data_IF_981311663531
#
_entry.id   IF_981311663531
#
_cell.length_a   1.000
_cell.length_b   1.000
_cell.length_c   1.000
_cell.angle_alpha   90.00
_cell.angle_beta   90.00
_cell.angle_gamma   90.00
#
_symmetry.space_group_name_H-M   'P 1'
#
loop_
_entity.id
_entity.type
_entity.pdbx_description
1 polymer ?
#
# COMPACT_ATOMS: atom_id res chain seq x y z
N UNK A 1 -14.71 -40.08 -60.54
CA UNK A 1 -15.58 -40.43 -61.43
C UNK A 1 -16.76 -40.22 -61.12
N UNK A 2 -17.97 -40.14 -61.57
CA UNK A 2 -18.95 -40.62 -61.40
C UNK A 2 -19.71 -42.01 -61.69
N UNK A 3 -19.85 -43.07 -60.76
CA UNK A 3 -20.43 -44.23 -61.31
C UNK A 3 -21.94 -44.63 -61.72
N UNK A 4 -22.07 -44.64 -62.58
CA UNK A 4 -23.74 -44.80 -62.86
C UNK A 4 -24.30 -46.58 -62.19
N UNK A 5 -25.47 -46.48 -61.94
CA UNK A 5 -25.92 -48.14 -61.69
C UNK A 5 -26.53 -48.92 -62.63
N UNK A 6 -26.50 -49.76 -63.04
CA UNK A 6 -26.83 -50.43 -64.21
C UNK A 6 -28.67 -50.93 -63.90
N UNK A 7 -28.93 -51.60 -62.78
CA UNK A 7 -30.11 -51.95 -61.77
C UNK A 7 -30.55 -50.63 -61.13
N UNK A 8 -32.25 -50.89 -60.68
CA UNK A 8 -32.44 -49.88 -59.28
C UNK A 8 -31.79 -51.40 -58.59
N UNK A 9 -31.78 -50.85 -56.99
CA UNK A 9 -31.13 -51.12 -55.96
C UNK A 9 -30.81 -50.58 -54.97
N UNK A 10 -30.88 -51.10 -53.40
CA UNK A 10 -30.14 -50.78 -52.22
C UNK A 10 -28.40 -50.94 -52.19
N UNK A 11 -28.05 -49.78 -51.71
CA UNK A 11 -26.76 -49.70 -51.42
C UNK A 11 -26.57 -49.14 -50.31
N UNK A 12 -25.38 -50.02 -49.29
CA UNK A 12 -24.74 -49.85 -48.47
C UNK A 12 -23.71 -48.68 -48.19
N UNK A 13 -23.88 -47.52 -47.80
CA UNK A 13 -23.14 -46.16 -47.86
C UNK A 13 -22.60 -45.74 -47.12
N UNK A 14 -21.52 -44.87 -46.78
CA UNK A 14 -21.31 -43.84 -45.80
C UNK A 14 -21.58 -42.72 -46.00
N UNK A 15 -22.62 -41.93 -45.30
CA UNK A 15 -22.76 -40.62 -45.67
C UNK A 15 -21.33 -39.35 -45.24
N UNK A 16 -21.27 -38.62 -46.11
CA UNK A 16 -20.48 -37.80 -46.09
C UNK A 16 -21.00 -36.10 -45.67
N UNK A 17 -20.12 -35.51 -44.96
CA UNK A 17 -20.09 -34.07 -45.06
C UNK A 17 -19.68 -33.40 -46.63
N UNK A 18 -19.72 -32.45 -46.88
CA UNK A 18 -19.41 -31.60 -48.46
C UNK A 18 -18.02 -31.75 -48.92
N UNK A 19 -17.50 -31.29 -47.14
CA UNK A 19 -15.90 -31.50 -47.43
C UNK A 19 -15.28 -33.07 -46.66
N UNK A 20 -16.18 -33.84 -46.22
CA UNK A 20 -15.62 -35.07 -46.46
C UNK A 20 -15.27 -35.88 -45.35
N UNK A 21 -15.90 -35.34 -44.18
CA UNK A 21 -16.05 -36.57 -43.02
C UNK A 21 -17.53 -37.39 -42.83
N UNK A 22 -16.68 -38.16 -42.04
CA UNK A 22 -17.61 -39.43 -41.71
C UNK A 22 -19.03 -39.02 -40.99
N UNK A 23 -20.27 -39.08 -41.50
CA UNK A 23 -21.07 -38.69 -40.27
C UNK A 23 -21.99 -39.91 -40.19
N UNK A 24 -22.28 -40.84 -40.65
CA UNK A 24 -23.14 -41.78 -40.70
C UNK A 24 -23.15 -43.25 -41.83
N UNK A 25 -23.45 -44.40 -41.09
CA UNK A 25 -23.48 -45.79 -42.24
C UNK A 25 -25.23 -46.22 -42.75
N UNK A 26 -25.57 -45.80 -44.06
CA UNK A 26 -27.34 -46.25 -44.40
C UNK A 26 -27.15 -46.74 -45.61
N UNK A 27 -28.26 -47.13 -46.03
CA UNK A 27 -28.88 -47.64 -46.88
C UNK A 27 -29.43 -46.78 -47.73
N UNK A 28 -29.16 -45.82 -49.02
CA UNK A 28 -29.98 -45.40 -50.58
C UNK A 28 -30.26 -46.21 -51.43
N UNK A 29 -31.00 -46.04 -51.70
CA UNK A 29 -31.68 -46.42 -52.55
C UNK A 29 -31.97 -45.94 -53.98
N UNK A 30 -30.52 -46.43 -55.43
CA UNK A 30 -30.12 -45.83 -56.23
C UNK A 30 -31.28 -46.49 -57.44
N UNK A 31 -31.68 -45.91 -58.19
CA UNK A 31 -32.12 -45.70 -59.32
C UNK A 31 -31.01 -46.15 -60.88
N UNK A 32 -31.95 -46.97 -61.21
CA UNK A 32 -31.16 -47.88 -62.82
C UNK A 32 -30.97 -46.32 -63.63
N UNK A 33 -29.87 -45.62 -63.89
CA UNK A 33 -29.49 -45.15 -64.95
C UNK A 33 -28.86 -43.44 -64.04
N UNK A 34 -29.02 -43.82 -62.60
CA UNK A 34 -28.71 -42.66 -62.05
C UNK A 34 -27.49 -43.05 -61.09
N UNK A 35 -26.78 -42.27 -60.20
CA UNK A 35 -25.61 -42.26 -59.42
C UNK A 35 -25.97 -41.90 -58.21
N UNK A 36 -25.01 -42.24 -57.20
CA UNK A 36 -25.12 -41.64 -55.94
C UNK A 36 -24.86 -39.88 -55.55
N UNK A 37 -25.68 -39.35 -54.76
CA UNK A 37 -25.03 -38.12 -54.34
C UNK A 37 -23.48 -37.51 -54.10
N UNK A 38 -22.99 -36.70 -54.57
CA UNK A 38 -21.78 -36.61 -53.58
C UNK A 38 -21.32 -36.61 -52.40
N UNK A 39 -22.31 -36.55 -51.56
CA UNK A 39 -22.95 -36.65 -49.98
C UNK A 39 -22.49 -38.19 -49.40
N UNK A 40 -22.38 -39.09 -50.30
CA UNK A 40 -22.21 -40.26 -50.18
C UNK A 40 -21.07 -41.23 -50.83
N UNK A 41 -20.50 -42.45 -49.90
CA UNK A 41 -19.98 -43.46 -50.90
C UNK A 41 -19.84 -44.72 -50.68
N UNK A 42 -19.42 -45.08 -51.12
CA UNK A 42 -20.02 -47.16 -51.67
C UNK A 42 -18.54 -47.38 -50.44
N UNK A 43 -17.55 -47.04 -50.87
CA UNK A 43 -16.51 -47.36 -49.85
C UNK A 43 -16.83 -47.01 -48.08
N UNK A 44 -17.63 -47.85 -47.66
CA UNK A 44 -17.82 -48.08 -46.09
C UNK A 44 -16.96 -47.59 -45.29
N UNK A 45 -16.67 -46.58 -44.52
CA UNK A 45 -16.04 -46.64 -43.08
C UNK A 45 -16.83 -47.17 -42.07
N UNK A 46 -16.14 -47.63 -41.18
CA UNK A 46 -16.93 -48.07 -40.13
C UNK A 46 -16.01 -47.89 -38.35
N UNK A 47 -16.37 -47.13 -37.67
CA UNK A 47 -15.95 -46.52 -36.69
C UNK A 47 -15.20 -47.44 -35.78
N UNK A 48 -13.93 -47.49 -35.59
CA UNK A 48 -13.20 -48.33 -34.62
C UNK A 48 -14.21 -48.29 -33.16
N UNK A 49 -14.54 -47.31 -32.45
CA UNK A 49 -15.12 -47.34 -31.29
C UNK A 49 -15.90 -45.71 -31.46
N UNK A 50 -16.78 -45.50 -30.59
CA UNK A 50 -17.41 -43.94 -30.23
C UNK A 50 -16.40 -43.49 -30.23
N UNK A 51 -16.99 -41.93 -30.71
CA UNK A 51 -15.77 -40.52 -31.33
C UNK A 51 -14.51 -40.88 -32.17
N UNK A 52 -14.49 -41.84 -32.63
CA UNK A 52 -13.36 -41.80 -34.10
C UNK A 52 -14.28 -41.69 -34.98
N UNK A 53 -13.52 -41.02 -35.99
CA UNK A 53 -14.11 -40.21 -37.34
C UNK A 53 -13.01 -40.05 -38.53
N UNK A 54 -13.07 -40.47 -39.84
CA UNK A 54 -11.95 -40.49 -40.73
C UNK A 54 -12.65 -39.37 -41.91
N UNK A 55 -11.65 -39.25 -42.38
CA UNK A 55 -11.99 -37.76 -43.43
C UNK A 55 -12.11 -38.97 -44.83
N UNK A 56 -12.86 -38.57 -45.82
CA UNK A 56 -13.03 -39.55 -47.43
C UNK A 56 -12.37 -38.45 -48.39
N UNK A 57 -11.01 -38.79 -48.70
CA UNK A 57 -10.22 -38.34 -49.88
C UNK A 57 -11.49 -39.01 -51.28
N UNK A 58 -12.07 -37.69 -51.85
CA UNK A 58 -13.22 -38.47 -53.55
C UNK A 58 -12.36 -39.06 -54.37
N UNK A 59 -11.19 -37.73 -54.27
CA UNK A 59 -10.10 -37.77 -55.59
C UNK A 59 -9.43 -39.12 -55.75
N UNK A 60 -9.21 -39.89 -54.34
CA UNK A 60 -8.11 -41.20 -54.32
C UNK A 60 -8.99 -42.36 -53.97
N UNK A 61 -10.39 -42.09 -53.45
CA UNK A 61 -11.30 -43.40 -53.60
C UNK A 61 -11.10 -43.74 -52.00
N UNK A 62 -10.60 -43.20 -51.31
CA UNK A 62 -9.68 -43.97 -49.69
C UNK A 62 -10.07 -42.80 -48.73
N UNK A 63 -10.11 -43.36 -47.72
CA UNK A 63 -10.79 -43.01 -46.25
C UNK A 63 -8.76 -42.63 -45.85
N UNK A 64 -8.69 -41.37 -45.11
CA UNK A 64 -7.73 -41.29 -43.75
C UNK A 64 -8.09 -42.10 -43.35
N UNK A 65 -6.54 -41.88 -42.76
CA UNK A 65 -6.75 -42.79 -41.11
C UNK A 65 -7.42 -42.19 -40.29
N UNK A 66 -7.90 -43.06 -39.08
CA UNK A 66 -8.82 -42.71 -38.32
C UNK A 66 -8.21 -42.04 -37.21
N UNK A 67 -9.39 -40.81 -36.80
CA UNK A 67 -8.44 -39.67 -35.84
C UNK A 67 -9.84 -39.82 -34.68
N UNK A 68 -9.55 -39.23 -33.71
CA UNK A 68 -10.85 -38.59 -32.69
C UNK A 68 -11.16 -37.59 -33.34
N UNK A 69 -13.14 -37.85 -33.16
CA UNK A 69 -14.00 -36.48 -33.36
C UNK A 69 -13.54 -35.15 -32.55
N UNK A 70 -12.75 -34.53 -32.78
CA UNK A 70 -12.45 -33.16 -31.66
C UNK A 70 -13.58 -32.28 -31.64
N UNK A 71 -14.98 -32.33 -32.82
CA UNK A 71 -15.45 -30.92 -32.96
C UNK A 71 -16.10 -30.86 -31.86
N UNK A 72 -16.54 -31.77 -30.74
CA UNK A 72 -17.53 -31.21 -29.08
C UNK A 72 -16.28 -31.16 -28.25
N UNK A 73 -15.30 -31.32 -28.39
CA UNK A 73 -14.09 -31.49 -27.02
C UNK A 73 -14.26 -29.93 -27.01
N UNK A 74 -14.75 -29.77 -25.63
CA UNK A 74 -14.44 -28.56 -24.69
C UNK A 74 -13.09 -28.41 -24.20
N UNK A 75 -12.87 -26.90 -24.16
CA UNK A 75 -11.73 -26.05 -23.35
C UNK A 75 -12.49 -24.63 -23.20
N UNK A 76 -11.32 -24.18 -22.16
CA UNK A 76 -11.84 -22.47 -21.44
C UNK A 76 -10.77 -22.05 -21.42
N UNK A 77 -10.97 -20.19 -21.61
CA UNK A 77 -10.25 -19.63 -21.20
C UNK A 77 -9.51 -19.70 -20.21
N UNK A 78 -8.96 -18.35 -19.64
CA UNK A 78 -8.13 -18.06 -18.36
C UNK A 78 -9.42 -17.44 -17.59
N UNK A 79 -10.43 -17.27 -17.90
CA UNK A 79 -11.73 -16.94 -17.29
C UNK A 79 -12.90 -17.77 -17.11
N UNK A 80 -12.54 -19.30 -17.08
CA UNK A 80 -13.46 -20.41 -17.14
C UNK A 80 -15.30 -19.93 -18.49
N UNK A 81 -14.75 -19.27 -19.72
CA UNK A 81 -15.47 -18.57 -20.32
C UNK A 81 -14.95 -20.72 -21.05
N UNK A 82 -16.29 -21.34 -21.91
CA UNK A 82 -16.26 -22.34 -22.87
C UNK A 82 -16.05 -22.46 -24.00
N UNK A 83 -15.33 -22.77 -24.73
CA UNK A 83 -15.30 -23.06 -25.98
C UNK A 83 -15.35 -24.29 -26.02
N UNK A 84 -15.59 -24.78 -27.96
CA UNK A 84 -15.24 -25.97 -28.54
C UNK A 84 -14.35 -26.26 -29.44
N UNK A 85 -13.95 -26.94 -30.31
CA UNK A 85 -12.93 -27.22 -30.86
C UNK A 85 -13.59 -26.88 -32.36
N UNK A 86 -14.72 -27.64 -33.03
CA UNK A 86 -15.85 -27.16 -33.91
C UNK A 86 -15.50 -27.59 -34.88
N UNK A 87 -14.09 -28.32 -35.03
CA UNK A 87 -13.83 -29.46 -36.41
C UNK A 87 -13.51 -30.68 -35.76
N UNK A 88 -13.64 -31.81 -36.62
CA UNK A 88 -13.13 -32.92 -36.34
C UNK A 88 -11.65 -33.28 -36.44
N UNK A 89 -10.73 -32.82 -36.75
CA UNK A 89 -9.58 -32.76 -36.98
C UNK A 89 -8.74 -31.36 -36.11
N UNK A 90 -9.55 -30.81 -35.71
CA UNK A 90 -8.76 -29.48 -35.09
C UNK A 90 -8.16 -29.66 -33.68
N UNK A 91 -7.59 -29.27 -33.70
CA UNK A 91 -6.53 -29.33 -32.04
C UNK A 91 -6.65 -28.31 -31.51
N UNK A 92 -6.83 -28.33 -29.95
CA UNK A 92 -6.71 -27.06 -29.18
C UNK A 92 -5.56 -26.28 -29.17
N UNK A 93 -5.89 -24.84 -29.03
CA UNK A 93 -5.55 -23.94 -29.04
C UNK A 93 -4.23 -23.76 -27.85
N UNK A 94 -2.97 -23.17 -28.50
CA UNK A 94 -1.88 -23.04 -27.23
C UNK A 94 -2.29 -22.58 -25.60
N UNK A 95 -3.26 -21.61 -25.87
CA UNK A 95 -4.06 -20.90 -24.71
C UNK A 95 -5.42 -21.92 -24.04
N UNK A 96 -5.19 -23.23 -24.29
CA UNK A 96 -6.62 -24.03 -24.06
C UNK A 96 -6.98 -24.52 -22.66
N UNK A 97 -7.48 -24.32 -21.70
CA UNK A 97 -7.18 -24.62 -20.65
C UNK A 97 -8.60 -25.31 -20.64
N UNK A 98 -7.66 -27.33 -20.51
CA UNK A 98 -8.61 -28.74 -20.48
C UNK A 98 -9.30 -28.88 -19.26
N UNK A 99 -8.91 -28.07 -18.05
CA UNK A 99 -9.25 -28.94 -16.71
C UNK A 99 -10.93 -27.98 -16.63
N UNK A 100 -11.47 -28.88 -16.51
CA UNK A 100 -12.78 -28.16 -16.22
C UNK A 100 -12.64 -27.15 -14.82
N UNK A 101 -13.07 -25.69 -15.22
CA UNK A 101 -13.00 -25.03 -13.71
C UNK A 101 -14.33 -25.24 -13.04
N UNK A 102 -14.23 -24.87 -11.74
CA UNK A 102 -15.06 -25.67 -10.30
C UNK A 102 -16.58 -24.59 -10.68
N UNK A 103 -17.40 -24.93 -9.92
CA UNK A 103 -19.11 -24.42 -10.01
C UNK A 103 -18.81 -23.85 -9.22
N UNK A 104 -19.69 -22.10 -8.93
CA UNK A 104 -19.60 -21.00 -9.10
C UNK A 104 -20.56 -20.09 -9.43
N UNK A 105 -21.00 -19.44 -8.75
CA UNK A 105 -22.09 -18.40 -8.51
C UNK A 105 -22.03 -17.48 -9.92
N UNK A 106 -22.34 -17.09 -11.29
CA UNK A 106 -21.71 -16.28 -11.94
C UNK A 106 -22.25 -14.89 -11.35
N UNK A 107 -23.51 -14.69 -10.69
CA UNK A 107 -23.63 -13.32 -10.52
C UNK A 107 -23.31 -12.60 -9.00
N UNK A 108 -22.24 -13.40 -7.94
CA UNK A 108 -21.79 -13.14 -6.71
C UNK A 108 -20.05 -13.91 -6.98
N UNK A 109 -19.90 -14.28 -8.50
CA UNK A 109 -17.88 -14.90 -8.03
C UNK A 109 -17.80 -15.08 -9.77
N UNK A 110 -16.65 -15.25 -9.46
CA UNK A 110 -15.78 -15.50 -10.93
C UNK A 110 -14.98 -16.29 -10.51
N UNK A 111 -14.59 -16.82 -11.92
CA UNK A 111 -12.87 -17.87 -11.63
C UNK A 111 -11.69 -16.93 -12.38
N UNK A 112 -10.50 -17.83 -12.42
CA UNK A 112 -9.73 -17.46 -12.61
C UNK A 112 -8.50 -18.88 -12.63
N UNK A 113 -7.82 -19.03 -13.83
CA UNK A 113 -6.86 -19.98 -13.89
C UNK A 113 -5.53 -19.41 -13.69
N UNK A 114 -4.94 -19.93 -12.83
CA UNK A 114 -3.64 -19.30 -13.12
C UNK A 114 -2.25 -20.24 -11.99
N UNK A 115 -1.07 -20.51 -12.61
CA UNK A 115 -0.24 -21.24 -12.05
C UNK A 115 -0.90 -22.75 -11.66
N UNK A 116 -1.57 -23.36 -13.05
CA UNK A 116 -1.99 -24.28 -13.72
C UNK A 116 -3.59 -25.34 -12.38
N UNK A 117 -4.24 -23.88 -11.32
CA UNK A 117 -4.76 -24.50 -10.74
C UNK A 117 -6.15 -23.15 -10.92
N UNK A 118 -7.14 -23.64 -10.78
CA UNK A 118 -8.56 -22.78 -10.99
C UNK A 118 -8.63 -22.13 -9.31
N UNK A 119 -9.22 -20.64 -9.32
CA UNK A 119 -9.44 -19.83 -8.15
C UNK A 119 -10.93 -19.11 -8.27
N UNK A 120 -11.86 -19.46 -7.38
CA UNK A 120 -13.06 -18.73 -7.33
C UNK A 120 -12.67 -17.44 -6.51
N UNK A 121 -13.13 -16.10 -7.12
CA UNK A 121 -13.12 -15.02 -6.31
C UNK A 121 -14.80 -14.44 -6.17
N UNK A 122 -14.88 -13.87 -4.97
CA UNK A 122 -16.01 -13.13 -4.20
C UNK A 122 -16.33 -11.71 -5.53
N UNK A 123 -17.12 -11.54 -6.15
CA UNK A 123 -17.24 -10.27 -6.64
C UNK A 123 -17.54 -9.29 -5.51
N UNK A 124 -16.50 -8.73 -5.28
CA UNK A 124 -16.07 -7.09 -3.72
C UNK A 124 -16.55 -5.59 -4.34
N UNK A 125 -16.46 -5.79 -6.19
CA UNK A 125 -16.47 -4.55 -6.92
C UNK A 125 -16.96 -3.53 -6.10
N UNK A 126 -16.40 -2.13 -5.69
CA UNK A 126 -16.74 -0.93 -5.00
C UNK A 126 -16.62 -1.42 -3.23
N UNK A 127 -16.64 -2.55 -2.92
CA UNK A 127 -16.48 -2.46 -1.24
C UNK A 127 -15.05 -1.80 -1.33
N UNK A 128 -15.26 -1.32 0.18
CA UNK A 128 -14.01 -0.40 0.55
C UNK A 128 -12.97 -1.49 1.45
N UNK A 129 -11.81 -1.29 1.27
CA UNK A 129 -11.01 -2.05 2.42
C UNK A 129 -9.61 -0.68 2.42
N UNK A 130 -8.95 -1.25 3.64
CA UNK A 130 -8.08 -0.19 4.16
C UNK A 130 -7.00 -0.47 4.39
N UNK A 131 -5.88 0.42 4.61
CA UNK A 131 -4.42 0.45 4.57
C UNK A 131 -4.22 0.36 6.22
N UNK A 132 -3.16 0.31 6.18
CA UNK A 132 -2.50 0.28 7.93
C UNK A 132 -2.70 1.58 8.62
N UNK A 133 -2.99 2.57 7.54
CA UNK A 133 -3.10 3.80 8.18
C UNK A 133 -4.71 4.31 8.38
N UNK A 134 -5.87 3.30 7.90
CA UNK A 134 -6.92 3.83 7.93
C UNK A 134 -7.27 4.10 6.50
N UNK A 135 -6.72 4.48 5.43
CA UNK A 135 -6.81 5.23 4.21
C UNK A 135 -7.52 4.31 3.26
N UNK A 136 -8.80 4.62 3.20
CA UNK A 136 -10.27 4.32 2.48
C UNK A 136 -9.97 4.11 0.95
N UNK A 137 -9.77 2.59 0.31
CA UNK A 137 -9.55 2.08 -0.97
C UNK A 137 -10.80 1.59 -1.48
N UNK A 138 -11.21 1.15 -2.80
CA UNK A 138 -12.23 0.77 -3.40
C UNK A 138 -11.97 -0.38 -4.20
N UNK A 139 -12.33 -2.01 -3.99
CA UNK A 139 -11.92 -2.64 -4.78
C UNK A 139 -12.79 -2.32 -6.14
N UNK A 140 -11.58 -2.49 -7.07
CA UNK A 140 -11.88 -2.58 -8.74
C UNK A 140 -11.76 -3.83 -9.45
N UNK A 141 -11.37 -4.80 -9.01
CA UNK A 141 -10.77 -5.86 -9.98
C UNK A 141 -11.84 -6.95 -9.33
N UNK A 142 -12.61 -7.64 -10.49
CA UNK A 142 -13.07 -8.78 -10.23
C UNK A 142 -12.47 -9.53 -10.03
N UNK A 143 -11.03 -10.16 -10.08
CA UNK A 143 -10.04 -11.41 -9.20
C UNK A 143 -9.34 -10.85 -7.98
N UNK A 144 -10.21 -9.84 -7.27
CA UNK A 144 -9.06 -9.19 -6.20
C UNK A 144 -8.71 -10.27 -5.19
N UNK A 145 -7.59 -9.97 -4.94
CA UNK A 145 -6.97 -10.27 -3.97
C UNK A 145 -6.56 -9.16 -2.75
N UNK A 146 -6.67 -8.87 -1.64
CA UNK A 146 -6.99 -8.71 -0.43
C UNK A 146 -4.85 -8.20 -0.73
N UNK A 147 -4.28 -7.04 -0.41
CA UNK A 147 -3.29 -6.68 -0.64
C UNK A 147 -2.53 -6.90 1.01
N UNK A 148 -1.28 -7.08 1.04
CA UNK A 148 -0.82 -7.79 2.85
C UNK A 148 -0.82 -5.99 3.29
N UNK A 149 -1.16 -6.71 4.77
CA UNK A 149 -1.48 -4.83 5.66
C UNK A 149 -2.85 -4.09 5.15
N UNK A 150 -3.56 -4.70 4.51
CA UNK A 150 -5.20 -4.04 4.42
C UNK A 150 -5.70 -5.08 4.74
N UNK A 151 -7.07 -4.89 5.39
CA UNK A 151 -8.55 -5.07 6.08
C UNK A 151 -9.38 -4.59 5.52
N UNK A 152 -10.73 -5.77 5.45
CA UNK A 152 -11.91 -5.07 4.83
C UNK A 152 -12.58 -4.17 6.11
N UNK A 153 -12.67 -4.87 7.10
CA UNK A 153 -12.81 -3.78 8.57
C UNK A 153 -12.28 -2.80 8.25
N UNK A 154 -13.28 -1.45 8.50
CA UNK A 154 -13.10 0.10 8.97
C UNK A 154 -12.70 0.11 10.06
N UNK A 155 -11.39 0.91 10.13
CA UNK A 155 -10.67 1.50 11.49
C UNK A 155 -11.94 1.97 12.55
N UNK A 156 -12.12 1.63 13.55
CA UNK A 156 -12.33 2.52 14.51
C UNK A 156 -12.59 3.97 14.84
N UNK A 157 -12.72 4.59 16.06
CA UNK A 157 -12.99 6.17 15.67
C UNK A 157 -11.95 5.92 16.89
N UNK A 158 -11.13 6.55 16.41
CA UNK A 158 -9.80 7.07 17.81
C UNK A 158 -10.10 7.99 19.07
N UNK A 159 -9.84 7.53 19.69
CA UNK A 159 -9.75 8.26 21.58
C UNK A 159 -8.94 9.92 20.72
N UNK A 160 -9.50 10.45 22.03
CA UNK A 160 -8.64 11.83 22.34
C UNK A 160 -7.14 11.82 22.24
N UNK A 161 -6.24 11.85 21.88
CA UNK A 161 -4.90 11.85 21.95
C UNK A 161 -4.18 10.32 21.07
N UNK A 162 -4.98 9.74 20.65
CA UNK A 162 -4.60 8.71 19.92
C UNK A 162 -4.94 8.66 18.28
N UNK A 163 -4.48 7.86 17.84
CA UNK A 163 -4.77 7.68 16.32
C UNK A 163 -4.80 6.04 16.20
N UNK A 164 -5.42 5.22 14.96
CA UNK A 164 -5.58 3.89 15.08
C UNK A 164 -4.63 3.54 13.70
N UNK A 165 -3.96 2.77 14.08
CA UNK A 165 -3.06 1.50 13.21
C UNK A 165 -3.11 0.13 13.17
N UNK A 166 -2.85 -0.09 11.80
CA UNK A 166 -3.31 -1.73 11.69
C UNK A 166 -2.27 -2.37 12.17
N UNK A 167 -2.04 -3.43 13.20
CA UNK A 167 -0.86 -4.25 13.23
C UNK A 167 -1.01 -5.36 13.50
N UNK A 168 -0.49 -6.48 12.73
CA UNK A 168 -0.90 -7.97 12.27
C UNK A 168 -2.02 -8.20 12.11
N UNK A 169 -3.01 -7.19 11.31
CA UNK A 169 -4.61 -7.41 10.57
C UNK A 169 -5.44 -6.93 11.74
N UNK A 170 -4.98 -6.31 12.87
CA UNK A 170 -6.17 -5.90 13.68
C UNK A 170 -5.56 -4.39 14.52
N UNK A 171 -6.99 -3.61 14.60
CA UNK A 171 -6.64 -2.43 14.33
C UNK A 171 -6.64 -2.22 15.64
N UNK A 172 -5.21 -1.10 16.32
CA UNK A 172 -4.88 -0.75 17.45
C UNK A 172 -4.72 0.99 17.65
N UNK A 173 -4.96 1.43 18.67
CA UNK A 173 -4.59 2.53 19.20
C UNK A 173 -3.26 2.91 19.56
N UNK A 174 -2.81 3.86 18.77
CA UNK A 174 -1.60 4.36 19.24
C UNK A 174 -1.67 5.70 19.77
N UNK A 175 -0.44 6.32 20.64
CA UNK A 175 -0.39 7.28 20.86
C UNK A 175 0.08 8.34 19.52
N UNK A 176 -0.93 9.13 19.33
CA UNK A 176 -0.69 10.54 18.22
C UNK A 176 -0.04 11.52 19.60
N UNK A 177 1.07 11.91 18.72
CA UNK A 177 1.91 13.35 19.24
C UNK A 177 2.22 14.28 18.20
N UNK A 178 1.92 13.67 17.04
CA UNK A 178 2.15 14.72 15.77
C UNK A 178 1.94 16.08 15.81
N UNK A 179 2.76 16.92 15.53
CA UNK A 179 2.77 18.33 15.74
C UNK A 179 3.31 19.11 16.92
N UNK A 180 3.48 17.78 18.01
CA UNK A 180 3.91 18.20 19.12
C UNK A 180 5.57 18.10 19.16
N UNK A 181 6.11 18.81 20.31
CA UNK A 181 8.00 18.95 20.13
C UNK A 181 7.83 17.86 21.27
N UNK A 182 9.15 16.77 20.27
CA UNK A 182 9.96 15.90 21.53
C UNK A 182 10.81 16.73 21.92
N UNK A 183 11.03 17.03 23.31
CA UNK A 183 12.31 17.96 23.43
C UNK A 183 13.22 16.35 24.32
N UNK A 184 14.78 16.79 23.85
CA UNK A 184 16.07 15.70 24.29
C UNK A 184 15.68 15.48 25.67
N UNK A 185 16.16 14.83 26.16
CA UNK A 185 16.16 14.72 27.44
C UNK A 185 17.90 14.91 28.52
N UNK A 186 18.54 14.70 27.23
CA UNK A 186 20.06 15.09 27.42
C UNK A 186 20.41 16.02 26.32
N UNK A 187 20.32 17.63 27.11
CA UNK A 187 20.48 18.68 26.20
C UNK A 187 22.01 18.69 25.83
N UNK A 188 22.81 18.39 26.46
CA UNK A 188 24.26 18.64 26.10
C UNK A 188 24.84 17.32 25.32
N UNK A 189 24.09 16.40 25.00
CA UNK A 189 24.17 15.06 24.28
C UNK A 189 24.02 16.09 22.29
N UNK A 190 25.38 16.23 21.80
CA UNK A 190 25.30 16.76 20.31
C UNK A 190 24.39 15.62 19.30
N UNK A 191 24.50 14.22 19.56
CA UNK A 191 23.19 13.35 19.09
C UNK A 191 22.24 13.26 19.47
N UNK A 192 21.48 14.42 20.20
CA UNK A 192 20.00 14.49 20.68
C UNK A 192 19.71 15.71 20.24
N UNK A 193 18.49 15.91 19.55
CA UNK A 193 17.68 17.10 19.78
C UNK A 193 16.77 17.20 19.39
N UNK A 194 15.98 17.98 20.12
CA UNK A 194 14.48 18.51 19.95
C UNK A 194 13.86 18.86 18.32
N UNK A 195 12.70 17.59 18.36
CA UNK A 195 12.32 17.36 17.03
C UNK A 195 10.93 17.61 16.90
N UNK A 196 10.31 17.94 15.79
CA UNK A 196 9.05 17.92 15.68
C UNK A 196 8.30 16.63 15.22
N UNK A 197 7.57 16.02 16.13
CA UNK A 197 6.71 14.77 16.17
C UNK A 197 6.05 14.50 14.78
N UNK A 198 5.95 13.79 13.78
CA UNK A 198 5.44 13.54 12.24
C UNK A 198 4.75 12.54 12.23
N UNK A 199 5.17 11.53 12.93
CA UNK A 199 4.64 10.30 13.15
C UNK A 199 3.83 9.70 14.32
N UNK A 200 3.15 8.88 14.08
CA UNK A 200 2.23 8.42 15.11
C UNK A 200 2.92 7.23 15.96
N UNK A 201 2.88 7.15 17.22
CA UNK A 201 3.52 6.12 17.86
C UNK A 201 4.58 7.09 19.65
N UNK A 202 4.58 5.94 20.25
CA UNK A 202 5.86 6.16 21.24
C UNK A 202 6.58 7.32 20.99
N UNK A 203 6.84 8.28 22.13
CA UNK A 203 8.14 9.04 21.62
C UNK A 203 9.29 8.23 22.40
N UNK A 204 10.44 8.18 21.86
CA UNK A 204 11.53 7.19 22.21
C UNK A 204 11.74 8.01 23.41
N UNK A 205 12.43 7.09 24.27
CA UNK A 205 12.98 7.13 26.00
C UNK A 205 13.79 8.17 25.66
N UNK A 206 14.82 8.83 25.24
CA UNK A 206 15.55 9.71 24.94
C UNK A 206 14.63 11.03 24.77
N UNK A 207 13.80 10.94 24.96
CA UNK A 207 12.84 12.53 24.94
C UNK A 207 11.91 12.12 25.42
N UNK A 208 11.51 13.35 25.95
CA UNK A 208 10.02 13.98 26.41
C UNK A 208 8.95 14.98 26.07
N UNK A 209 7.81 14.76 26.34
CA UNK A 209 6.58 16.09 25.43
C UNK A 209 6.58 17.15 26.68
N UNK A 210 7.55 17.13 28.02
CA UNK A 210 7.59 18.07 28.35
C UNK A 210 8.54 19.15 28.31
N UNK A 211 8.29 20.62 27.94
CA UNK A 211 9.20 21.45 27.57
C UNK A 211 10.04 22.18 28.64
N UNK A 212 11.47 22.46 28.78
CA UNK A 212 12.51 22.69 29.26
C UNK A 212 12.33 24.07 29.45
N UNK A 213 12.77 24.62 30.45
CA UNK A 213 13.34 25.96 30.56
C UNK A 213 14.42 26.28 30.43
N UNK A 214 15.25 27.41 30.30
CA UNK A 214 16.55 27.58 29.92
C UNK A 214 17.77 27.09 30.53
N UNK A 215 17.33 27.32 31.80
CA UNK A 215 18.52 26.49 32.78
C UNK A 215 18.25 25.27 33.38
N UNK A 216 16.86 24.43 33.01
CA UNK A 216 16.82 23.29 33.75
C UNK A 216 17.51 22.04 32.98
N UNK A 217 17.54 21.28 33.83
CA UNK A 217 18.56 19.53 33.18
C UNK A 217 17.63 18.53 33.60
N UNK A 218 17.68 17.51 32.65
CA UNK A 218 16.87 16.39 32.86
C UNK A 218 16.79 15.23 34.34
N UNK A 219 16.10 15.45 35.47
CA UNK A 219 16.24 14.74 36.32
C UNK A 219 15.56 13.46 36.65
N UNK A 220 16.48 12.06 36.17
CA UNK A 220 15.06 10.81 36.52
C UNK A 220 15.21 10.58 37.22
N UNK A 221 15.57 11.54 38.58
CA UNK A 221 14.49 10.47 40.04
C UNK A 221 13.19 11.37 39.48
N UNK A 222 12.96 12.15 39.37
CA UNK A 222 11.67 13.06 39.65
C UNK A 222 10.51 12.77 37.96
N UNK A 223 11.88 12.33 36.95
CA UNK A 223 11.01 11.86 35.99
C UNK A 223 10.43 12.93 34.73
N UNK A 224 11.63 14.23 35.47
CA UNK A 224 11.23 15.45 34.90
C UNK A 224 12.22 16.66 34.66
N UNK A 225 12.02 18.00 34.57
CA UNK A 225 13.03 19.30 34.55
C UNK A 225 13.02 19.57 35.51
N UNK A 226 14.06 19.66 36.18
CA UNK A 226 14.62 20.68 37.54
C UNK A 226 15.41 21.95 36.92
N UNK A 227 15.61 22.80 38.17
CA UNK A 227 16.24 23.92 38.11
C UNK A 227 17.74 23.40 37.81
N UNK A 228 18.47 23.59 37.18
CA UNK A 228 20.33 23.36 37.07
C UNK A 228 20.98 24.53 37.84
N UNK A 229 21.85 24.79 38.65
CA UNK A 229 22.62 25.92 39.05
C UNK A 229 23.46 25.82 38.45
N UNK A 230 24.63 25.07 38.10
CA UNK A 230 25.20 24.94 37.17
C UNK A 230 25.11 25.40 35.36
N UNK A 231 23.72 25.14 35.41
CA UNK A 231 23.61 25.93 33.58
C UNK A 231 23.28 27.15 33.98
N UNK A 232 22.87 27.26 35.16
CA UNK A 232 22.31 29.02 35.14
C UNK A 232 23.67 29.54 35.87
N UNK A 233 24.71 29.27 36.08
CA UNK A 233 25.94 29.93 36.70
C UNK A 233 26.64 30.93 35.63
N UNK A 234 26.53 30.59 34.45
CA UNK A 234 27.59 31.61 33.81
C UNK A 234 26.85 32.83 33.70
N UNK A 235 25.72 32.63 33.00
CA UNK A 235 24.87 34.00 33.19
C UNK A 235 24.34 34.56 34.19
N UNK A 236 24.16 34.25 35.49
CA UNK A 236 24.22 34.71 36.90
C UNK A 236 25.16 35.73 37.13
N UNK A 237 26.60 35.07 36.93
CA UNK A 237 27.79 35.95 36.91
C UNK A 237 28.37 37.17 36.07
N UNK A 238 27.29 37.20 34.97
CA UNK A 238 27.31 38.06 33.92
C UNK A 238 26.14 39.26 34.52
N UNK A 239 24.80 38.78 34.68
CA UNK A 239 24.05 39.43 35.70
C UNK A 239 24.69 40.38 36.35
N UNK A 240 24.94 39.29 37.55
CA UNK A 240 25.88 40.19 38.87
C UNK A 240 26.68 41.06 38.41
N UNK A 241 27.62 41.10 37.60
CA UNK A 241 28.83 41.98 36.67
C UNK A 241 28.20 42.98 36.27
N UNK A 242 27.28 43.16 35.69
CA UNK A 242 26.46 44.09 34.90
C UNK A 242 25.68 44.85 35.73
N UNK A 243 24.86 44.05 36.76
CA UNK A 243 24.86 44.80 37.89
C UNK A 243 25.30 45.37 38.93
N UNK A 244 26.70 44.82 39.10
CA UNK A 244 28.07 45.54 40.21
C UNK A 244 28.40 47.01 39.45
N UNK A 245 28.64 46.61 37.98
CA UNK A 245 28.85 47.80 37.30
C UNK A 245 28.52 48.77 37.13
N UNK A 246 26.94 48.69 36.84
CA UNK A 246 25.71 49.52 37.06
C UNK A 246 25.40 50.39 38.46
N UNK A 247 26.13 49.80 38.99
CA UNK A 247 25.69 50.26 40.66
C UNK A 247 27.21 51.35 40.74
N UNK A 248 27.84 50.39 40.81
CA UNK A 248 29.36 51.70 40.52
C UNK A 248 29.43 52.81 39.98
N UNK A 249 28.88 52.75 38.36
CA UNK A 249 28.47 53.72 37.74
C UNK A 249 28.00 54.88 38.46
N UNK A 250 27.30 54.55 39.20
CA UNK A 250 25.76 55.47 39.87
C UNK A 250 27.09 56.28 40.76
N UNK A 251 27.67 55.37 42.17
CA UNK A 251 28.52 55.72 43.23
C UNK A 251 29.76 56.65 42.74
N UNK A 252 30.21 56.18 41.30
CA UNK A 252 31.45 57.45 40.88
C UNK A 252 30.58 58.03 40.42
N UNK A 253 29.50 58.33 39.35
CA UNK A 253 28.73 59.82 39.08
C UNK A 253 28.46 60.57 40.43
N UNK A 254 28.11 60.22 41.16
CA UNK A 254 27.98 61.11 41.99
C UNK A 254 29.03 61.52 43.14
N UNK A 255 30.13 60.67 43.25
CA UNK A 255 31.61 61.08 43.91
C UNK A 255 31.82 62.41 43.13
N UNK A 256 31.85 61.70 41.58
CA UNK A 256 32.41 63.03 40.69
C UNK A 256 31.13 64.25 41.21
N UNK A 257 30.27 64.13 41.23
CA UNK A 257 29.38 65.28 41.13
C UNK A 257 29.53 65.61 42.57
N UNK A 258 29.96 65.19 43.96
CA UNK A 258 30.27 66.28 45.34
C UNK A 258 31.29 66.93 44.91
N UNK A 259 32.69 66.29 44.09
CA UNK A 259 34.13 66.63 44.23
C UNK A 259 33.94 68.13 43.33
N UNK A 260 33.15 68.20 42.56
CA UNK A 260 32.86 69.22 41.69
C UNK A 260 32.48 70.29 42.13
N UNK A 261 31.40 69.77 42.92
CA UNK A 261 30.33 71.24 43.18
C UNK A 261 31.09 71.29 45.22
N UNK A 262 31.84 70.86 45.44
CA UNK A 262 33.30 71.72 46.55
C UNK A 262 33.53 73.14 45.49
N UNK A 263 33.86 72.89 44.43
CA UNK A 263 34.33 74.26 43.71
C UNK A 263 33.20 74.94 42.94
N UNK A 264 31.84 74.80 43.61
CA UNK A 264 30.85 75.82 43.19
C UNK A 264 30.23 76.31 44.66
N UNK A 265 29.98 77.64 44.16
CA UNK A 265 28.94 78.34 45.76
C UNK A 265 28.29 77.38 46.25
N UNK A 266 27.87 77.26 47.74
CA UNK A 266 27.38 76.40 48.42
C UNK A 266 25.30 76.67 47.85
N UNK A 267 25.07 77.57 47.61
CA UNK A 267 23.59 77.58 47.11
C UNK A 267 23.42 76.90 45.43
N UNK A 268 24.58 76.78 44.61
CA UNK A 268 24.43 76.32 43.32
C UNK A 268 25.07 74.53 43.25
N UNK A 269 25.31 74.17 44.70
CA UNK A 269 25.86 72.85 44.21
C UNK A 269 23.99 72.16 44.50
N UNK A 270 24.39 70.72 43.26
CA UNK A 270 23.12 69.76 43.05
C UNK A 270 23.34 68.73 43.74
N UNK A 271 24.91 68.04 44.10
CA UNK A 271 24.99 67.11 44.52
C UNK A 271 24.03 66.66 46.17
N UNK A 272 23.37 65.85 46.50
CA UNK A 272 22.70 65.31 47.01
C UNK A 272 23.35 65.19 48.37
N UNK A 273 24.42 65.12 48.57
CA UNK A 273 25.36 64.62 49.49
C UNK A 273 25.85 65.79 50.53
N UNK A 274 25.26 66.05 51.51
CA UNK A 274 25.35 67.06 52.49
C UNK A 274 26.24 67.38 53.55
N UNK A 275 26.98 66.32 53.51
CA UNK A 275 27.59 65.82 55.21
C UNK A 275 29.04 65.05 54.81
N UNK A 276 30.50 65.12 55.03
CA UNK A 276 31.42 64.25 55.12
C UNK A 276 31.13 62.89 55.42
N UNK A 277 30.47 62.36 56.48
CA UNK A 277 30.42 61.27 56.46
C UNK A 277 29.17 60.44 55.19
N UNK A 278 28.14 60.76 54.40
CA UNK A 278 27.52 60.45 53.65
C UNK A 278 28.60 60.40 52.34
N UNK A 279 29.51 61.40 52.33
CA UNK A 279 30.48 61.16 51.38
C UNK A 279 31.82 59.48 51.36
N UNK A 280 31.99 59.83 52.55
CA UNK A 280 32.91 58.80 53.13
C UNK A 280 32.00 57.55 52.98
N UNK A 281 30.98 57.01 53.12
CA UNK A 281 29.94 56.04 53.19
C UNK A 281 30.19 55.65 51.22
N UNK A 282 30.00 56.49 50.72
CA UNK A 282 30.26 56.32 49.00
C UNK A 282 31.23 56.10 48.51
N UNK A 283 32.95 56.48 49.23
CA UNK A 283 33.53 55.67 49.11
C UNK A 283 33.85 54.55 49.63
N UNK A 284 33.41 53.65 50.77
CA UNK A 284 32.94 52.83 51.07
C UNK A 284 32.46 51.81 50.38
N UNK A 285 31.34 52.14 49.90
CA UNK A 285 29.98 51.19 48.27
C UNK A 285 31.07 51.07 47.41
N UNK A 286 32.03 51.68 47.12
CA UNK A 286 32.99 51.99 45.79
C UNK A 286 33.99 50.99 46.07
N UNK A 287 34.86 50.92 47.07
CA UNK A 287 35.29 50.10 47.48
C UNK A 287 35.01 48.87 47.75
N UNK A 288 33.48 48.15 47.54
CA UNK A 288 32.99 47.21 48.08
C UNK A 288 32.51 47.03 46.50
N UNK A 289 32.12 47.89 45.41
CA UNK A 289 31.57 47.49 44.39
C UNK A 289 33.20 46.80 43.14
N UNK A 290 34.44 47.22 43.41
CA UNK A 290 35.44 46.95 42.87
C UNK A 290 36.07 46.32 43.21
#
# INVERSE_FOLDING_TARGET
MTKFFEHSQPVNVSRITPDGWWIENTVEHVSKGTALGSDFTQTVYTPSSAGMIAHYDRDKDVWSNEIEDMTWKAFWDEHGRRYVIGQPDGDYPEWAIQKHPPEYDPDTQTVLYKEDEWTVYEILIGQSYYNEWGMAFLVSDYNFELPDHHVFEAPPEPKEGFAIKLVKGTWQEVPDHRGQYAYAKDRDNPELYDYLIETIGDVPDTHTLLAYQPYDSWMNDVDGWAYDPERHKPVRAAEELEWRDRELFKVLSRIDQYEKDQNYPEALRTSPIKTEEQFIQLLRDRKVLS
#
